data_IF_280137904988
#
_entry.id   IF_280137904988
#
_cell.length_a   1.000
_cell.length_b   1.000
_cell.length_c   1.000
_cell.angle_alpha   90.00
_cell.angle_beta   90.00
_cell.angle_gamma   90.00
#
_symmetry.space_group_name_H-M   'P 1'
#
loop_
_entity.id
_entity.type
_entity.pdbx_description
1 polymer ?
#
# COMPACT_ATOMS: atom_id res chain seq x y z
N UNK A 1 16.25 -1.36 -22.62
CA UNK A 1 16.12 -1.61 -21.21
C UNK A 1 15.41 -1.13 -20.22
N UNK A 2 16.34 0.01 -19.98
CA UNK A 2 15.21 1.34 -18.93
C UNK A 2 13.38 1.02 -19.35
N UNK A 3 13.42 2.00 -21.02
CA UNK A 3 12.13 1.77 -21.07
C UNK A 3 11.33 0.48 -21.25
N UNK A 4 12.04 -0.67 -21.29
CA UNK A 4 11.64 -1.53 -21.16
C UNK A 4 10.85 -1.89 -19.49
N UNK A 5 11.73 -1.32 -18.99
CA UNK A 5 11.29 -1.38 -17.39
C UNK A 5 10.45 -0.77 -16.62
N UNK A 6 10.20 0.67 -17.51
CA UNK A 6 9.76 1.20 -17.40
C UNK A 6 8.21 0.72 -17.73
N UNK A 7 7.74 0.31 -19.21
CA UNK A 7 6.81 -0.19 -19.39
C UNK A 7 6.16 -1.23 -18.80
N UNK A 8 7.26 -2.33 -17.95
CA UNK A 8 7.25 -3.34 -16.92
C UNK A 8 6.12 -2.93 -16.01
N UNK A 9 6.48 -2.29 -15.11
CA UNK A 9 6.16 -0.97 -14.16
C UNK A 9 4.62 -0.49 -14.48
N UNK A 10 4.25 0.25 -15.58
CA UNK A 10 3.34 0.74 -16.29
C UNK A 10 2.24 -0.62 -16.32
N UNK A 11 2.83 -1.66 -16.71
CA UNK A 11 1.66 -3.09 -16.59
C UNK A 11 1.51 -3.73 -15.08
N UNK A 12 2.43 -2.90 -14.26
CA UNK A 12 2.25 -3.86 -13.07
C UNK A 12 0.48 -3.76 -12.67
N UNK A 13 -0.38 -5.17 -12.77
CA UNK A 13 -1.52 -5.01 -11.68
C UNK A 13 -1.38 -5.32 -10.41
N UNK A 14 -0.51 -5.15 -9.67
CA UNK A 14 -0.14 -5.15 -8.27
C UNK A 14 -0.46 -3.59 -7.49
N UNK A 15 0.15 -3.16 -8.31
CA UNK A 15 0.00 -1.19 -8.35
C UNK A 15 -1.41 -0.82 -8.12
N UNK A 16 -2.10 -1.19 -9.08
CA UNK A 16 -3.39 -0.62 -9.23
C UNK A 16 -4.48 -1.11 -8.34
N UNK A 17 -4.44 -2.73 -7.80
CA UNK A 17 -5.12 -3.14 -6.99
C UNK A 17 -4.75 -2.73 -5.53
N UNK A 18 -3.57 -2.69 -5.12
CA UNK A 18 -3.31 -1.58 -3.77
C UNK A 18 -3.84 -0.46 -4.27
N UNK A 19 -3.78 0.51 -4.89
CA UNK A 19 -4.43 2.16 -5.15
C UNK A 19 -6.16 1.53 -4.91
N UNK A 20 -6.17 0.80 -5.49
CA UNK A 20 -8.14 0.55 -5.11
C UNK A 20 -8.32 0.07 -3.88
N UNK A 21 -7.69 -0.74 -3.25
CA UNK A 21 -7.71 -1.28 -1.66
C UNK A 21 -7.65 -0.01 -0.75
N UNK A 22 -6.25 0.47 -0.86
CA UNK A 22 -5.96 1.71 0.09
C UNK A 22 -7.41 3.06 0.10
N UNK A 23 -7.62 3.15 -1.31
CA UNK A 23 -8.69 4.14 -1.34
C UNK A 23 -9.89 3.96 -1.27
N UNK A 24 -10.37 2.51 -1.24
CA UNK A 24 -11.37 2.35 -0.29
C UNK A 24 -11.12 1.93 1.29
N UNK A 25 -10.64 1.57 1.43
CA UNK A 25 -10.20 1.99 3.06
C UNK A 25 -9.81 3.29 3.73
N UNK A 26 -9.22 4.46 3.03
CA UNK A 26 -9.78 5.60 3.49
C UNK A 26 -11.02 5.93 3.07
N UNK A 27 -11.98 5.51 2.80
CA UNK A 27 -13.47 5.97 2.79
C UNK A 27 -13.14 6.52 1.22
N UNK A 28 -12.84 6.12 0.29
CA UNK A 28 -13.04 7.45 -0.96
C UNK A 28 -14.73 5.93 -1.79
N UNK A 29 -15.21 6.51 -2.69
CA UNK A 29 -15.98 5.54 -2.95
C UNK A 29 -15.49 5.68 -4.74
N UNK A 30 -15.74 4.04 -4.97
CA UNK A 30 -14.91 4.02 -5.89
C UNK A 30 -15.75 3.49 -7.63
N UNK A 31 -16.00 3.76 -8.37
CA UNK A 31 -16.67 4.26 -9.61
C UNK A 31 -15.82 3.36 -10.58
N UNK A 32 -16.26 2.30 -11.61
CA UNK A 32 -15.86 1.62 -13.03
C UNK A 32 -15.95 2.76 -13.86
N UNK A 33 -15.20 3.58 -14.50
CA UNK A 33 -15.21 4.10 -15.90
C UNK A 33 -15.22 3.30 -16.89
N UNK A 34 -13.79 3.10 -17.18
CA UNK A 34 -13.90 2.19 -18.27
C UNK A 34 -12.47 1.21 -17.74
N UNK A 35 -11.53 0.17 -18.69
CA UNK A 35 -10.34 -0.29 -18.58
C UNK A 35 -9.10 0.23 -17.89
N UNK A 36 -8.84 -0.27 -16.59
CA UNK A 36 -7.96 0.03 -16.14
C UNK A 36 -8.22 1.59 -15.48
N UNK A 37 -9.22 1.71 -15.57
CA UNK A 37 -10.15 4.11 -15.27
C UNK A 37 -11.15 3.78 -14.29
N UNK A 38 -10.65 4.37 -13.53
CA UNK A 38 -11.91 4.66 -12.39
C UNK A 38 -12.51 6.25 -11.91
N UNK A 39 -13.37 6.63 -11.28
CA UNK A 39 -13.93 7.76 -10.74
C UNK A 39 -13.53 7.73 -9.13
N UNK A 40 -12.72 8.04 -8.40
CA UNK A 40 -12.83 8.23 -7.19
C UNK A 40 -13.18 9.73 -6.36
N UNK A 41 -14.27 9.37 -5.68
CA UNK A 41 -15.21 10.22 -5.42
C UNK A 41 -14.68 10.24 -3.20
N UNK A 42 -14.85 11.61 -2.80
CA UNK A 42 -15.33 11.44 -1.34
C UNK A 42 -16.52 10.92 -1.08
N UNK A 43 -16.04 9.61 -0.62
CA UNK A 43 -16.91 8.92 0.73
C UNK A 43 -17.81 9.56 1.73
N UNK A 44 -18.65 9.04 2.25
CA UNK A 44 -19.52 9.37 3.86
C UNK A 44 -18.36 9.12 4.89
N UNK A 45 -17.21 8.28 4.51
CA UNK A 45 -16.53 7.98 5.43
C UNK A 45 -14.86 8.40 5.75
N UNK A 46 -14.80 9.75 4.36
CA UNK A 46 -13.38 10.14 3.90
C UNK A 46 -13.34 10.73 5.35
N UNK A 47 -11.83 10.28 5.85
CA UNK A 47 -10.95 10.86 7.04
C UNK A 47 -10.51 12.13 6.53
N UNK A 48 -11.05 13.49 7.73
CA UNK A 48 -10.83 14.38 7.72
C UNK A 48 -9.10 14.37 7.11
N UNK A 49 -7.98 13.90 7.09
CA UNK A 49 -6.83 13.88 6.83
C UNK A 49 -6.60 13.68 5.05
N UNK A 50 -7.39 13.52 4.43
CA UNK A 50 -7.35 13.67 2.90
C UNK A 50 -7.99 14.34 2.34
N UNK A 51 -7.58 16.11 2.80
CA UNK A 51 -7.96 17.01 2.64
C UNK A 51 -7.85 17.86 1.67
N UNK A 52 -6.66 17.37 0.26
CA UNK A 52 -6.40 18.25 -0.82
C UNK A 52 -6.80 17.45 -1.55
N UNK A 53 -7.89 16.42 -1.51
CA UNK A 53 -8.63 15.32 -2.88
C UNK A 53 -9.54 16.69 -3.27
N UNK A 54 -9.90 16.55 -4.60
CA UNK A 54 -11.25 17.02 -5.24
C UNK A 54 -12.34 16.98 -4.71
N UNK A 55 -13.37 17.68 -4.48
CA UNK A 55 -14.92 17.63 -4.15
C UNK A 55 -15.14 17.20 -5.32
N UNK A 56 -15.16 17.50 -6.40
CA UNK A 56 -15.56 16.85 -7.77
C UNK A 56 -15.18 15.42 -7.84
N UNK A 57 -14.50 15.39 -7.33
CA UNK A 57 -13.90 13.65 -7.86
C UNK A 57 -12.52 13.43 -8.30
N UNK A 58 -11.98 12.74 -8.73
CA UNK A 58 -10.56 12.21 -9.50
C UNK A 58 -10.73 11.19 -10.31
N UNK A 59 -11.26 11.61 -12.25
CA UNK A 59 -11.06 10.43 -12.36
C UNK A 59 -9.76 10.12 -13.01
N UNK A 60 -9.28 8.75 -12.64
CA UNK A 60 -7.72 8.36 -12.98
C UNK A 60 -7.85 6.94 -13.93
N UNK A 61 -6.49 6.68 -14.55
CA UNK A 61 -6.17 5.91 -15.09
C UNK A 61 -5.16 5.15 -14.91
N UNK A 62 -4.86 3.18 -14.74
CA UNK A 62 -3.16 3.08 -14.33
C UNK A 62 -3.11 2.90 -16.19
N UNK A 63 -3.18 3.11 -17.49
CA UNK A 63 -2.96 2.57 -18.53
C UNK A 63 -2.67 4.59 -19.28
N UNK A 64 -1.14 4.05 -19.16
CA UNK A 64 -0.14 5.37 -19.52
C UNK A 64 -0.90 5.79 -21.37
N UNK A 65 -1.58 4.93 -22.04
CA UNK A 65 -1.75 5.28 -23.55
C UNK A 65 -3.25 6.06 -23.60
N UNK A 66 -3.99 5.12 -22.12
CA UNK A 66 -5.44 6.10 -22.73
C UNK A 66 -5.27 7.80 -21.80
N UNK A 67 -4.59 7.55 -20.81
CA UNK A 67 -3.55 9.07 -20.14
C UNK A 67 -3.17 10.39 -21.41
N UNK A 68 -2.18 9.64 -22.35
CA UNK A 68 -1.93 10.33 -23.36
C UNK A 68 -3.00 10.98 -24.29
N UNK A 69 -4.27 9.70 -24.85
CA UNK A 69 -5.52 9.97 -24.88
C UNK A 69 -6.75 10.89 -24.50
N UNK A 70 -6.14 11.37 -23.27
CA UNK A 70 -7.39 11.93 -22.21
C UNK A 70 -6.07 13.03 -21.12
N UNK A 71 -6.68 13.82 -21.65
CA UNK A 71 -5.92 14.75 -20.74
C UNK A 71 -7.09 15.02 -19.72
N UNK A 72 -8.08 15.16 -19.48
CA UNK A 72 -9.06 15.14 -18.42
C UNK A 72 -8.92 13.81 -17.19
N UNK A 73 -8.02 12.39 -18.17
CA UNK A 73 -8.03 11.16 -16.97
C UNK A 73 -6.27 11.59 -16.09
N UNK A 74 -6.26 11.70 -14.99
CA UNK A 74 -4.53 11.78 -14.33
C UNK A 74 -4.47 10.52 -14.42
N UNK A 75 -3.80 10.16 -14.82
CA UNK A 75 -2.20 9.15 -14.72
C UNK A 75 -2.06 8.91 -13.38
N UNK A 76 -2.29 7.48 -12.50
CA UNK A 76 -2.09 7.04 -11.53
C UNK A 76 -0.77 6.46 -11.33
N UNK A 77 0.19 7.16 -11.01
CA UNK A 77 1.63 6.44 -10.39
C UNK A 77 2.21 6.75 -9.21
N UNK A 78 2.82 5.57 -8.57
CA UNK A 78 3.58 5.49 -7.57
C UNK A 78 3.80 7.15 -7.12
N UNK A 79 4.28 7.89 -7.98
CA UNK A 79 4.67 9.65 -7.46
C UNK A 79 3.10 10.31 -7.61
N UNK A 80 2.45 10.04 -7.93
CA UNK A 80 1.43 11.01 -7.96
C UNK A 80 0.71 11.75 -6.81
N UNK A 81 0.51 12.42 -6.44
CA UNK A 81 0.60 13.48 -5.16
C UNK A 81 -0.45 12.74 -4.23
N UNK A 82 -1.36 12.57 -4.82
CA UNK A 82 -2.33 11.96 -3.82
C UNK A 82 -2.41 10.54 -3.33
N UNK A 83 -1.75 9.49 -4.60
CA UNK A 83 -1.21 8.31 -3.87
C UNK A 83 0.18 8.72 -2.78
N UNK A 84 0.96 9.33 -2.47
CA UNK A 84 1.78 9.70 -1.62
C UNK A 84 1.18 9.95 -0.22
N UNK A 85 0.21 10.86 -0.19
CA UNK A 85 -0.77 11.58 0.53
C UNK A 85 -1.01 10.31 1.04
N UNK A 86 -2.07 9.78 0.62
CA UNK A 86 -2.56 8.42 1.09
C UNK A 86 -1.64 7.37 1.93
N UNK A 87 -0.48 7.39 1.47
CA UNK A 87 0.52 6.43 1.98
C UNK A 87 0.78 7.14 3.09
N UNK A 88 1.15 8.06 3.17
CA UNK A 88 1.62 9.01 4.12
C UNK A 88 0.35 9.09 5.01
N UNK A 89 -0.86 9.29 4.61
CA UNK A 89 -2.39 8.77 6.07
C UNK A 89 -2.02 7.72 6.39
N UNK A 90 -1.64 6.41 5.86
CA UNK A 90 -2.24 5.02 6.13
C UNK A 90 -0.63 4.27 6.88
N UNK A 91 0.45 5.41 6.98
CA UNK A 91 1.57 4.68 7.85
C UNK A 91 1.80 5.91 8.77
N UNK A 92 0.44 6.86 9.30
CA UNK A 92 0.58 7.90 10.37
C UNK A 92 -0.56 7.23 11.26
N UNK A 93 -1.51 6.57 10.41
CA UNK A 93 -2.57 5.92 11.25
C UNK A 93 -2.29 4.61 12.55
N UNK A 94 -3.02 4.36 13.68
CA UNK A 94 -2.53 3.56 14.72
C UNK A 94 -3.43 2.46 14.56
N UNK A 95 -4.23 2.28 13.91
CA UNK A 95 -5.75 1.50 13.21
C UNK A 95 -4.32 -0.01 12.57
N UNK A 96 -3.92 -0.80 13.01
CA UNK A 96 -3.49 -2.24 12.19
C UNK A 96 -2.25 -2.49 12.79
N UNK A 97 -1.96 -1.76 14.14
CA UNK A 97 -1.04 -1.52 14.63
C UNK A 97 -0.76 -3.24 15.28
N UNK A 98 -2.22 -3.32 16.07
CA UNK A 98 -2.33 -4.55 16.66
C UNK A 98 -3.24 -5.46 16.56
N UNK A 99 -3.34 -6.89 16.21
CA UNK A 99 -4.36 -7.47 15.65
C UNK A 99 -4.16 -8.98 16.57
N UNK A 100 -5.71 -9.81 16.58
CA UNK A 100 -4.97 -10.76 17.05
C UNK A 100 -5.92 -11.85 15.89
N UNK A 101 -5.76 -12.86 15.89
CA UNK A 101 -6.58 -14.06 14.75
C UNK A 101 -6.38 -15.07 15.25
N UNK A 102 -7.28 -15.94 15.23
CA UNK A 102 -7.43 -17.58 15.75
C UNK A 102 -7.28 -18.29 14.50
N UNK A 103 -6.08 -19.17 13.96
CA UNK A 103 -6.03 -19.75 12.84
C UNK A 103 -5.96 -20.77 13.36
N UNK A 104 -6.80 -21.91 12.96
CA UNK A 104 -7.82 -23.37 12.67
C UNK A 104 -6.47 -24.06 12.25
N UNK A 105 -5.45 -24.89 12.57
CA UNK A 105 -4.70 -25.76 11.88
C UNK A 105 -4.73 -27.09 12.38
N UNK A 106 -4.03 -28.32 11.84
CA UNK A 106 -3.74 -29.73 12.14
C UNK A 106 -2.85 -29.43 12.86
N UNK A 107 -1.42 -28.42 12.93
CA UNK A 107 -0.42 -28.68 13.29
C UNK A 107 -0.32 -28.19 15.22
N UNK A 108 -1.94 -28.60 16.08
CA UNK A 108 -1.74 -28.27 17.16
C UNK A 108 -2.31 -26.74 17.88
N UNK A 109 -1.94 -26.73 19.03
CA UNK A 109 -2.43 -25.90 19.54
C UNK A 109 -1.29 -25.17 19.83
N UNK A 110 -0.75 -23.35 19.64
CA UNK A 110 0.39 -22.35 19.77
C UNK A 110 -0.22 -21.46 19.72
N UNK A 111 0.75 -20.17 20.61
CA UNK A 111 0.21 -18.91 20.22
C UNK A 111 1.51 -18.40 19.59
N UNK A 112 1.70 -17.66 18.67
CA UNK A 112 2.18 -16.30 17.68
C UNK A 112 2.18 -15.30 18.61
N UNK A 113 3.47 -14.48 18.50
CA UNK A 113 3.47 -13.46 17.98
C UNK A 113 3.99 -12.55 16.89
N UNK A 114 3.37 -12.29 16.23
CA UNK A 114 3.88 -11.38 14.86
C UNK A 114 4.42 -9.98 15.47
N UNK A 115 5.45 -9.33 15.25
CA UNK A 115 6.13 -7.93 15.24
C UNK A 115 6.73 -7.68 14.26
N UNK A 116 6.10 -6.61 13.24
CA UNK A 116 6.90 -5.61 12.26
C UNK A 116 7.72 -4.90 13.05
N UNK A 117 8.65 -4.91 12.69
CA UNK A 117 10.05 -3.23 12.85
C UNK A 117 9.83 -2.57 11.98
N UNK A 118 10.60 -1.21 11.83
CA UNK A 118 11.01 -0.38 10.69
C UNK A 118 12.05 -0.12 11.16
N UNK A 119 13.45 -0.45 10.63
CA UNK A 119 14.52 -0.41 10.66
C UNK A 119 15.06 1.49 9.52
N UNK A 120 15.01 2.13 9.89
CA UNK A 120 15.47 3.77 9.60
C UNK A 120 16.60 4.05 10.13
N UNK A 121 16.99 4.57 8.69
CA UNK A 121 18.46 5.50 9.25
C UNK A 121 18.42 6.90 9.34
N UNK A 122 19.04 7.40 10.79
CA UNK A 122 19.04 8.63 11.03
C UNK A 122 19.69 9.35 10.40
N UNK A 123 19.41 10.03 8.95
CA UNK A 123 20.71 10.34 8.34
C UNK A 123 20.24 11.85 7.72
N UNK A 124 20.80 12.69 7.81
CA UNK A 124 20.40 14.26 7.02
C UNK A 124 20.59 13.90 5.63
N UNK A 125 18.90 14.31 4.89
CA UNK A 125 18.69 14.17 3.56
C UNK A 125 19.53 14.40 2.20
N UNK A 126 20.60 15.14 2.46
CA UNK A 126 21.45 15.14 1.87
C UNK A 126 22.87 14.04 1.12
N UNK A 127 23.16 13.32 2.35
CA UNK A 127 23.77 11.89 2.36
C UNK A 127 23.29 10.66 1.85
N UNK A 128 21.36 10.88 1.34
CA UNK A 128 20.60 9.98 0.53
C UNK A 128 20.48 8.53 0.76
N UNK A 129 20.69 8.48 2.50
CA UNK A 129 20.73 7.06 2.66
C UNK A 129 19.41 6.47 2.82
N UNK A 130 18.82 6.46 2.43
CA UNK A 130 17.67 6.31 1.69
C UNK A 130 17.51 4.98 0.46
N UNK A 131 19.04 5.57 -0.57
CA UNK A 131 18.75 4.85 -1.36
C UNK A 131 19.95 3.71 -0.84
N UNK A 132 20.10 3.47 0.07
CA UNK A 132 20.99 2.05 0.08
C UNK A 132 20.25 1.76 1.65
N UNK A 133 19.63 2.24 2.58
CA UNK A 133 18.89 1.21 4.01
C UNK A 133 17.59 2.54 3.52
N UNK A 134 16.35 2.54 2.92
CA UNK A 134 15.14 2.49 2.86
C UNK A 134 14.45 2.27 4.01
N UNK A 135 13.49 2.60 4.53
CA UNK A 135 12.61 2.40 6.14
C UNK A 135 12.29 1.11 5.57
N UNK A 136 12.81 -0.20 6.18
CA UNK A 136 13.22 -1.50 5.79
C UNK A 136 11.95 -2.29 7.14
N UNK A 137 11.07 -2.52 6.22
CA UNK A 137 10.07 -3.48 7.55
C UNK A 137 10.64 -4.49 7.86
N UNK A 138 11.38 -4.94 9.27
CA UNK A 138 11.65 -6.74 9.76
C UNK A 138 10.41 -7.38 10.31
N UNK A 139 10.16 -8.22 9.85
CA UNK A 139 9.17 -9.27 10.29
C UNK A 139 9.83 -10.15 11.62
N UNK A 140 9.03 -10.80 12.62
CA UNK A 140 9.92 -11.49 13.39
C UNK A 140 8.93 -12.21 14.13
N UNK A 141 8.44 -13.57 13.72
CA UNK A 141 7.67 -14.33 14.68
C UNK A 141 7.98 -15.14 15.20
N UNK A 142 7.62 -15.24 16.77
CA UNK A 142 8.08 -16.48 17.56
C UNK A 142 6.85 -16.80 18.08
N UNK A 143 7.15 -18.21 19.01
CA UNK A 143 5.90 -18.72 19.51
C UNK A 143 5.94 -18.38 21.37
N UNK A 144 5.01 -18.73 21.96
CA UNK A 144 4.74 -18.81 23.73
C UNK A 144 6.49 -19.22 24.25
N UNK A 145 7.11 -20.40 23.52
CA UNK A 145 8.44 -20.65 24.00
C UNK A 145 9.71 -20.02 23.35
N UNK A 146 9.59 -19.22 23.37
CA UNK A 146 10.60 -17.88 22.35
C UNK A 146 11.64 -18.61 21.03
N UNK A 147 10.82 -19.69 20.08
CA UNK A 147 11.33 -20.22 18.99
C UNK A 147 10.94 -19.55 18.38
N UNK A 148 11.95 -19.07 17.36
CA UNK A 148 12.02 -18.32 15.83
C UNK A 148 11.87 -18.58 14.96
N UNK A 149 9.98 -18.36 14.25
CA UNK A 149 9.34 -19.04 13.09
C UNK A 149 9.56 -17.88 11.88
N UNK A 150 10.08 -16.78 11.90
CA UNK A 150 10.22 -15.42 11.01
C UNK A 150 10.29 -16.48 9.62
N UNK A 151 10.98 -17.08 9.44
CA UNK A 151 11.09 -18.00 8.25
C UNK A 151 10.45 -18.52 7.51
N UNK A 152 9.32 -19.44 8.31
CA UNK A 152 8.02 -20.05 7.98
C UNK A 152 7.29 -19.47 6.95
N UNK A 153 7.48 -20.21 5.01
CA UNK A 153 6.52 -19.35 4.93
C UNK A 153 5.25 -19.34 4.55
N UNK A 154 4.49 -20.50 5.50
CA UNK A 154 3.73 -21.01 5.84
C UNK A 154 2.36 -19.60 6.82
N UNK A 155 3.83 -18.87 7.51
CA UNK A 155 3.01 -18.24 8.05
C UNK A 155 2.90 -16.69 7.19
N UNK A 156 3.38 -16.59 6.27
CA UNK A 156 2.91 -15.32 5.40
C UNK A 156 2.08 -15.22 4.40
N UNK A 157 1.24 -16.57 4.37
CA UNK A 157 0.06 -16.52 3.85
C UNK A 157 -1.24 -17.01 4.73
N UNK A 158 -0.71 -17.23 5.98
CA UNK A 158 -1.85 -16.98 6.98
C UNK A 158 -2.72 -16.45 7.09
N UNK A 159 -4.12 -16.85 6.97
CA UNK A 159 -5.35 -15.78 7.06
C UNK A 159 -5.26 -14.59 8.07
#
# INVERSE_FOLDING_TARGET
>A
ELIQQITDTDHDPEFEQFVIRLFDHLGLTIEDLSLRTYIFKPGERLSEAFADFPEEGLSATFDRDCALAREDLAFMTPDHPIFRDAIGLLLSRELGNCSFGHWKTARGKTMLLECHYVLECLAPLRLHANRFLPPAALRVVVDHKGQDHSTDPALRSAP
#
